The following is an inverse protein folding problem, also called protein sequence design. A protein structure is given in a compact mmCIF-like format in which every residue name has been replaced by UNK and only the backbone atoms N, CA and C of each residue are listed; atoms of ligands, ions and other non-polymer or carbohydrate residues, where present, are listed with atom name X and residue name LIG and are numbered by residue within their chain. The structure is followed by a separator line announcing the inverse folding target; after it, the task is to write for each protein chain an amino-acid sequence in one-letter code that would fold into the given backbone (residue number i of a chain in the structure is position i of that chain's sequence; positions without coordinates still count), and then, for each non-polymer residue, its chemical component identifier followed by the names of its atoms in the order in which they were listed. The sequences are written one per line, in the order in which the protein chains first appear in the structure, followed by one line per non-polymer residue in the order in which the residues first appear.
data_IF_477954065991
#
_entry.id   IF_477954065991
#
_cell.length_a   1.000
_cell.length_b   1.000
_cell.length_c   1.000
_cell.angle_alpha   90.00
_cell.angle_beta   90.00
_cell.angle_gamma   90.00
#
_symmetry.space_group_name_H-M   'P 1'
#
loop_
_entity.id
_entity.type
_entity.pdbx_description
1 polymer ?
#
# COMPACT_ATOMS: atom_id res chain seq x y z
N UNK A 1 12.06 -15.00 5.23
CA UNK A 1 11.83 -13.91 4.64
C UNK A 1 10.60 -12.80 4.57
N UNK A 2 10.72 -11.80 5.49
CA UNK A 2 8.84 -11.39 5.58
C UNK A 2 8.63 -10.59 4.06
N UNK A 3 7.33 -11.50 3.56
CA UNK A 3 6.54 -11.12 2.60
C UNK A 3 5.74 -9.83 2.55
N UNK A 4 6.29 -9.23 1.60
CA UNK A 4 5.41 -7.70 1.67
C UNK A 4 5.36 -7.60 -0.13
N UNK A 5 3.82 -8.19 0.18
CA UNK A 5 3.16 -8.24 -1.42
C UNK A 5 2.04 -7.42 -1.86
N UNK A 6 2.06 -6.79 -3.15
CA UNK A 6 0.70 -5.60 -3.15
C UNK A 6 0.28 -6.78 -4.83
N UNK A 7 -1.12 -7.02 -4.57
CA UNK A 7 -1.98 -7.80 -5.76
C UNK A 7 -2.62 -6.01 -5.86
N UNK A 8 -2.80 -5.98 -7.22
CA UNK A 8 -3.54 -4.83 -7.78
C UNK A 8 -4.88 -5.97 -8.14
N UNK A 9 -6.35 -5.82 -7.93
CA UNK A 9 -7.66 -6.48 -7.64
C UNK A 9 -8.42 -5.73 -8.60
N UNK A 10 -7.94 -4.28 -8.67
CA UNK A 10 -8.91 -3.31 -9.75
C UNK A 10 -7.96 -1.87 -10.06
N UNK A 11 -7.92 -1.62 -11.52
CA UNK A 11 -6.99 -0.30 -11.88
C UNK A 11 -7.37 0.24 -12.76
N UNK A 12 -8.99 0.05 -12.51
CA UNK A 12 -9.56 0.89 -13.56
C UNK A 12 -10.57 1.91 -12.50
N UNK A 13 -10.40 3.63 -13.29
CA UNK A 13 -11.18 4.54 -12.88
C UNK A 13 -12.68 4.93 -13.24
N UNK A 14 -13.50 5.39 -12.33
CA UNK A 14 -15.03 5.71 -12.65
C UNK A 14 -15.74 4.60 -12.84
N UNK A 15 -15.81 3.88 -13.66
CA UNK A 15 -16.52 2.75 -14.53
C UNK A 15 -15.59 1.82 -14.73
N UNK A 16 -16.16 0.70 -14.30
CA UNK A 16 -15.90 -1.00 -14.90
C UNK A 16 -15.99 -1.08 -15.99
N UNK A 17 -14.56 -1.78 -16.64
CA UNK A 17 -14.51 -1.80 -18.19
C UNK A 17 -14.32 -3.44 -18.71
N UNK A 18 -14.22 -4.10 -19.47
CA UNK A 18 -13.90 -5.56 -19.77
C UNK A 18 -12.59 -5.95 -19.12
N UNK A 19 -11.67 -5.24 -18.61
CA UNK A 19 -10.51 -5.25 -18.78
C UNK A 19 -9.82 -5.04 -17.42
N UNK A 20 -10.42 -3.57 -16.83
CA UNK A 20 -10.33 -3.23 -15.34
C UNK A 20 -11.32 -2.61 -14.69
N UNK A 21 -11.18 -3.50 -13.52
CA UNK A 21 -11.77 -3.26 -12.61
C UNK A 21 -11.79 -1.73 -11.91
N UNK A 22 -12.80 -1.77 -10.98
CA UNK A 22 -13.08 -0.12 -9.85
C UNK A 22 -11.71 -0.49 -9.00
N UNK A 23 -11.36 0.37 -8.79
CA UNK A 23 -10.09 0.68 -7.62
C UNK A 23 -10.17 -0.46 -6.51
N UNK A 24 -8.89 -1.53 -6.28
CA UNK A 24 -8.96 -2.01 -4.96
C UNK A 24 -7.22 -2.62 -4.87
N UNK A 25 -6.74 -2.27 -3.76
CA UNK A 25 -5.43 -3.22 -4.06
C UNK A 25 -5.55 -4.14 -2.91
N UNK A 26 -4.34 -5.11 -3.12
CA UNK A 26 -4.50 -5.96 -1.98
C UNK A 26 -2.66 -6.19 -1.35
N UNK A 27 -2.57 -5.20 0.10
CA UNK A 27 -1.38 -5.69 0.63
C UNK A 27 -1.12 -6.99 1.76
N UNK A 28 -0.39 -7.62 0.83
CA UNK A 28 -0.40 -8.97 2.05
C UNK A 28 1.09 -8.48 2.73
N UNK A 29 1.38 -8.25 4.16
CA UNK A 29 2.35 -8.62 4.50
C UNK A 29 2.17 -9.66 5.65
N UNK A 30 3.29 -10.72 5.52
CA UNK A 30 3.32 -12.27 6.34
C UNK A 30 2.17 -12.58 6.60
N UNK A 31 1.46 -12.37 7.85
CA UNK A 31 0.07 -12.97 7.84
C UNK A 31 -0.98 -12.19 7.70
N UNK A 32 -1.04 -10.80 7.23
CA UNK A 32 -1.59 -9.96 7.50
C UNK A 32 -2.06 -9.54 6.51
N UNK A 33 -3.66 -9.20 5.61
CA UNK A 33 -3.95 -8.65 4.54
C UNK A 33 -4.52 -7.80 5.14
N UNK A 34 -4.35 -6.71 4.16
CA UNK A 34 -4.73 -5.21 3.44
C UNK A 34 -5.54 -5.14 2.62
N UNK A 35 -6.82 -4.11 2.14
CA UNK A 35 -7.45 -3.59 0.81
C UNK A 35 -6.79 -2.42 1.46
N UNK A 36 -7.02 -1.25 0.30
CA UNK A 36 -6.77 -0.05 -0.13
C UNK A 36 -8.00 -0.44 -1.15
N UNK A 37 -8.87 0.47 -0.65
CA UNK A 37 -9.88 0.67 -1.06
C UNK A 37 -11.05 -0.82 -1.54
N UNK A 38 -12.08 -0.51 -2.23
CA UNK A 38 -12.87 -2.16 -2.47
C UNK A 38 -13.86 -1.48 -3.38
N UNK A 39 -13.48 -0.95 -4.60
CA UNK A 39 -14.54 -1.28 -5.47
C UNK A 39 -15.61 -2.19 -5.90
N UNK A 40 -16.30 -2.21 -6.71
CA UNK A 40 -17.15 -2.99 -7.11
C UNK A 40 -16.46 -4.44 -8.07
N UNK A 41 -17.12 -5.82 -7.19
CA UNK A 41 -16.04 -6.57 -8.20
C UNK A 41 -14.62 -7.38 -7.29
N UNK A 42 -14.58 -6.52 -6.36
CA UNK A 42 -13.11 -6.71 -5.38
C UNK A 42 -13.69 -8.12 -4.91
N UNK A 43 -13.93 -8.78 -4.03
CA UNK A 43 -14.41 -9.80 -3.70
C UNK A 43 -13.98 -11.04 -4.76
N UNK A 44 -14.76 -10.90 -6.17
CA UNK A 44 -14.31 -11.71 -6.90
C UNK A 44 -12.86 -12.10 -7.79
N UNK A 45 -12.37 -10.50 -7.72
CA UNK A 45 -10.82 -10.34 -7.93
C UNK A 45 -10.43 -10.94 -7.03
N UNK A 46 -10.03 -11.04 -5.42
CA UNK A 46 -9.68 -11.77 -4.58
C UNK A 46 -9.96 -12.84 -4.50
N UNK A 47 -10.45 -13.59 -5.36
CA UNK A 47 -11.02 -15.22 -6.03
C UNK A 47 -9.75 -15.94 -6.76
N UNK A 48 -10.35 -14.58 -7.60
CA UNK A 48 -9.15 -14.59 -8.87
C UNK A 48 -7.53 -14.64 -8.62
N UNK A 49 -7.29 -13.76 -7.77
CA UNK A 49 -5.86 -13.70 -7.71
C UNK A 49 -5.56 -14.47 -6.03
N UNK A 50 -6.15 -15.62 -5.83
CA UNK A 50 -5.77 -16.07 -4.64
C UNK A 50 -5.58 -15.45 -3.32
N UNK A 51 -5.97 -14.26 -3.60
CA UNK A 51 -4.99 -13.31 -2.23
C UNK A 51 -5.90 -14.04 -1.05
N UNK A 52 -6.61 -14.62 -0.79
CA UNK A 52 -7.43 -15.42 0.67
C UNK A 52 -8.32 -14.27 1.11
N UNK A 53 -9.04 -14.21 1.97
CA UNK A 53 -10.28 -13.24 2.10
C UNK A 53 -10.18 -13.31 3.87
N UNK A 54 -8.99 -13.36 4.36
CA UNK A 54 -8.71 -13.25 6.05
C UNK A 54 -8.05 -11.91 6.01
N UNK A 55 -8.96 -10.92 5.87
CA UNK A 55 -8.94 -9.41 5.92
C UNK A 55 -8.43 -9.25 7.22
N UNK A 56 -7.56 -8.33 7.11
CA UNK A 56 -7.10 -7.65 8.77
C UNK A 56 -7.41 -6.17 9.17
N UNK A 57 -7.62 -5.53 7.75
CA UNK A 57 -8.10 -4.04 7.64
C UNK A 57 -8.79 -3.86 6.16
N UNK A 58 -9.77 -2.55 6.19
CA UNK A 58 -9.74 -1.90 4.80
C UNK A 58 -9.29 -0.39 4.76
N UNK A 59 -8.85 -0.13 4.40
CA UNK A 59 -8.37 1.65 4.27
C UNK A 59 -9.08 1.99 2.92
N UNK A 60 -10.31 2.97 3.16
CA UNK A 60 -10.89 3.64 2.46
C UNK A 60 -10.18 5.24 2.06
N UNK A 61 -9.80 5.68 0.71
CA UNK A 61 -9.26 6.79 0.39
C UNK A 61 -10.52 7.90 0.18
N UNK A 62 -11.63 7.59 -0.32
CA UNK A 62 -12.74 8.62 -0.10
C UNK A 62 -13.94 7.65 -0.44
N UNK A 63 -15.31 8.45 -0.75
CA UNK A 63 -16.62 7.48 -0.75
C UNK A 63 -16.90 7.93 -2.19
N UNK A 64 -16.38 7.64 -3.59
CA UNK A 64 -16.90 7.62 -4.69
C UNK A 64 -17.03 6.09 -5.26
N UNK A 65 -18.03 6.04 -5.89
CA UNK A 65 -19.29 4.51 -5.75
C UNK A 65 -18.02 3.63 -6.48
N UNK A 66 -16.70 3.52 -7.33
CA UNK A 66 -15.63 3.00 -7.49
C UNK A 66 -14.62 2.92 -6.74
N UNK A 67 -14.61 2.90 -5.60
CA UNK A 67 -13.49 2.49 -4.36
C UNK A 67 -14.38 2.11 -3.10
N UNK A 68 -15.78 2.09 -3.32
CA UNK A 68 -16.31 1.64 -1.97
C UNK A 68 -17.46 0.80 -2.38
N UNK A 69 -18.23 0.71 -4.14
CA UNK A 69 -19.59 -0.31 -3.79
C UNK A 69 -19.23 -1.72 -3.87
N UNK A 70 -17.73 -2.47 -3.39
CA UNK A 70 -17.63 -3.66 -3.31
C UNK A 70 -17.65 -4.63 -1.91
N UNK A 71 -17.64 -3.09 -0.89
CA UNK A 71 -17.89 -3.36 0.30
C UNK A 71 -18.99 -4.56 0.87
N UNK A 72 -20.31 -3.89 0.87
CA UNK A 72 -21.37 -4.60 0.83
C UNK A 72 -21.65 -6.42 0.27
N UNK A 73 -20.95 -6.31 -0.54
CA UNK A 73 -21.23 -8.04 -1.20
C UNK A 73 -19.47 -8.78 -0.50
N UNK A 74 -18.46 -7.61 -0.05
CA UNK A 74 -17.54 -8.67 0.46
C UNK A 74 -17.75 -8.82 1.58
N UNK A 75 -18.50 -8.00 2.80
CA UNK A 75 -18.76 -8.20 4.27
C UNK A 75 -20.15 -9.54 4.21
N UNK A 76 -20.70 -9.73 3.02
CA UNK A 76 -22.07 -10.63 3.09
C UNK A 76 -21.07 -11.92 3.11
N UNK A 77 -19.91 -11.97 1.63
CA UNK A 77 -18.99 -13.25 1.78
C UNK A 77 -18.58 -13.29 2.90
N UNK A 78 -17.46 -12.88 3.49
CA UNK A 78 -17.06 -12.93 4.70
C UNK A 78 -18.11 -13.30 5.84
N UNK A 79 -19.05 -13.17 6.45
CA UNK A 79 -19.70 -14.11 6.66
C UNK A 79 -20.55 -14.93 6.72
N UNK A 80 -20.96 -15.27 5.46
CA UNK A 80 -20.99 -16.24 5.08
C UNK A 80 -20.04 -17.59 4.94
N UNK A 81 -18.37 -17.09 5.00
CA UNK A 81 -17.58 -18.15 5.22
C UNK A 81 -17.24 -17.90 6.99
N UNK A 82 -17.86 -17.88 7.27
CA UNK A 82 -18.06 -17.83 9.01
C UNK A 82 -16.96 -17.45 9.66
N UNK A 83 -16.79 -15.96 9.14
CA UNK A 83 -15.74 -14.90 10.25
C UNK A 83 -16.35 -14.57 11.40
N UNK A 84 -15.67 -14.52 12.00
CA UNK A 84 -16.61 -14.16 13.57
C UNK A 84 -15.25 -12.49 14.27
N UNK A 85 -14.14 -12.84 13.52
CA UNK A 85 -13.59 -11.60 14.34
C UNK A 85 -13.56 -10.47 13.66
N UNK A 86 -13.62 -9.40 14.36
CA UNK A 86 -14.00 -8.18 14.10
C UNK A 86 -13.21 -7.44 13.17
N UNK A 87 -13.80 -6.56 11.78
CA UNK A 87 -13.15 -6.03 11.14
C UNK A 87 -13.25 -4.56 10.89
N UNK A 88 -12.17 -4.16 10.86
CA UNK A 88 -11.44 -2.70 11.22
C UNK A 88 -11.60 -2.11 9.20
N UNK A 89 -12.34 -0.96 9.14
CA UNK A 89 -12.31 0.02 8.57
C UNK A 89 -12.16 1.49 8.84
N UNK A 90 -10.93 1.37 7.87
CA UNK A 90 -10.54 2.91 8.42
C UNK A 90 -10.82 3.99 7.03
N UNK A 91 -10.99 5.19 7.01
CA UNK A 91 -11.29 6.15 5.90
C UNK A 91 -11.70 7.76 6.44
N UNK A 92 -11.69 8.44 5.86
CA UNK A 92 -11.69 10.09 5.99
C UNK A 92 -13.08 10.30 6.87
N UNK A 93 -12.51 11.34 7.83
CA UNK A 93 -13.88 11.95 8.35
C UNK A 93 -15.30 11.79 7.85
N UNK A 94 -16.41 10.96 8.88
CA UNK A 94 -17.69 10.51 7.53
C UNK A 94 -17.59 9.34 7.31
N UNK A 95 -16.52 8.68 7.42
CA UNK A 95 -16.64 6.92 7.24
C UNK A 95 -17.97 6.00 8.21
N UNK A 96 -17.96 6.49 9.60
CA UNK A 96 -19.07 6.05 10.41
C UNK A 96 -20.19 6.11 9.26
N UNK A 97 -20.84 7.39 9.57
CA UNK A 97 -22.31 7.66 8.50
C UNK A 97 -22.49 6.59 7.19
N UNK A 98 -21.23 6.95 6.32
CA UNK A 98 -20.99 5.88 5.05
C UNK A 98 -21.58 4.67 5.04
N UNK A 99 -20.47 4.16 5.95
CA UNK A 99 -20.84 2.76 6.43
C UNK A 99 -21.92 2.35 6.89
N UNK A 100 -22.60 3.12 7.85
CA UNK A 100 -23.83 2.93 8.50
C UNK A 100 -24.71 2.94 7.29
N UNK A 101 -24.79 3.74 6.38
CA UNK A 101 -25.94 3.60 4.95
C UNK A 101 -25.30 2.58 4.12
N UNK A 102 -24.57 2.76 3.61
CA UNK A 102 -23.86 1.45 2.55
C UNK A 102 -24.29 0.26 3.46
N UNK A 103 -24.48 -0.27 4.56
CA UNK A 103 -24.27 -1.33 5.09
C UNK A 103 -25.59 -1.66 5.50
N UNK A 104 -26.85 -0.70 5.54
CA UNK A 104 -28.84 -0.87 5.51
C UNK A 104 -29.15 -0.96 3.72
N UNK A 105 -28.30 -1.21 3.22
CA UNK A 105 -28.66 -1.61 1.43
C UNK A 105 -28.92 -3.18 1.74
N UNK A 106 -30.27 -3.45 1.72
CA UNK A 106 -30.48 -4.99 1.62
C UNK A 106 -30.35 -5.81 2.95
N UNK A 107 -31.02 -6.98 3.09
CA UNK A 107 -30.73 -7.87 4.21
C UNK A 107 -29.42 -8.68 3.81
N UNK A 108 -28.86 -8.32 5.22
CA UNK A 108 -27.24 -9.05 5.21
C UNK A 108 -27.29 -9.14 6.80
N UNK A 109 -27.08 -10.17 7.41
CA UNK A 109 -26.86 -10.54 8.61
C UNK A 109 -25.13 -10.78 8.58
N UNK A 110 -24.83 -9.66 9.71
CA UNK A 110 -23.09 -10.16 10.01
C UNK A 110 -22.67 -11.07 11.42
N UNK A 111 -21.94 -11.91 11.16
CA UNK A 111 -21.92 -13.03 12.31
C UNK A 111 -20.59 -11.90 12.43
N UNK A 112 -20.39 -10.74 12.62
CA UNK A 112 -18.50 -10.21 13.35
C UNK A 112 -19.18 -8.52 13.17
N UNK A 113 -18.24 -7.93 14.25
CA UNK A 113 -18.53 -6.51 13.83
C UNK A 113 -17.67 -5.85 13.13
N UNK A 114 -18.24 -4.63 12.66
CA UNK A 114 -17.28 -3.63 11.67
C UNK A 114 -17.47 -2.70 12.08
N UNK A 115 -15.49 -2.28 12.50
CA UNK A 115 -15.50 -0.81 13.44
C UNK A 115 -14.86 0.23 12.08
N UNK A 116 -15.96 0.89 11.88
CA UNK A 116 -15.51 2.45 11.66
C UNK A 116 -14.84 3.34 12.32
N UNK A 117 -13.72 3.16 11.47
CA UNK A 117 -12.48 4.55 12.09
C UNK A 117 -12.37 5.72 11.03
N UNK A 118 -12.22 6.58 11.57
CA UNK A 118 -11.92 8.18 10.95
C UNK A 118 -10.65 8.19 10.88
N UNK A 119 -10.33 8.55 10.03
CA UNK A 119 -8.62 9.20 9.43
C UNK A 119 -8.65 10.46 9.44
N UNK A 120 -7.76 11.49 9.37
CA UNK A 120 -7.68 12.62 8.81
C UNK A 120 -5.85 12.79 8.30
N UNK A 121 -5.42 14.04 7.88
CA UNK A 121 -4.10 14.05 7.32
C UNK A 121 -3.30 13.84 8.71
N UNK A 122 -1.59 13.25 8.78
CA UNK A 122 -0.83 13.30 9.80
C UNK A 122 -1.49 11.62 11.24
N UNK A 123 -2.82 11.03 11.08
CA UNK A 123 -2.88 10.16 11.83
C UNK A 123 -2.31 8.91 11.31
N UNK A 124 -1.73 8.22 12.77
CA UNK A 124 -0.97 6.96 12.38
C UNK A 124 -1.56 6.10 13.53
N UNK A 125 -1.57 4.78 12.69
CA UNK A 125 -1.97 3.00 13.20
C UNK A 125 -0.77 2.64 13.17
N UNK A 126 -0.44 2.70 14.86
CA UNK A 126 0.66 1.97 14.94
C UNK A 126 0.51 0.19 15.23
N UNK A 127 1.68 -0.14 14.66
CA UNK A 127 1.80 -1.90 14.84
C UNK A 127 3.00 -2.22 15.56
N UNK A 128 3.19 -3.66 15.59
CA UNK A 128 4.72 -4.25 16.31
C UNK A 128 6.20 -3.68 15.95
N UNK A 129 5.82 -3.85 14.07
CA UNK A 129 6.90 -3.82 13.23
C UNK A 129 6.69 -3.11 12.17
N UNK A 130 5.84 -1.91 12.02
CA UNK A 130 5.53 -0.95 10.98
C UNK A 130 3.81 -0.16 11.25
N UNK A 131 3.88 0.99 10.45
CA UNK A 131 2.90 1.97 10.72
C UNK A 131 2.26 1.91 9.54
N UNK A 132 0.79 2.43 9.52
CA UNK A 132 -0.17 3.04 8.24
C UNK A 132 -0.13 4.25 9.09
N UNK A 133 0.61 5.62 8.20
CA UNK A 133 -0.07 7.23 8.18
C UNK A 133 -0.86 7.62 7.16
N UNK A 134 -2.11 8.24 7.39
CA UNK A 134 -3.00 8.85 6.61
C UNK A 134 -2.61 9.96 6.38
N UNK A 135 -2.65 10.74 5.09
CA UNK A 135 -1.95 12.19 4.67
C UNK A 135 -3.36 12.33 3.56
N UNK A 136 -3.05 13.72 3.59
CA UNK A 136 -4.11 14.56 2.72
C UNK A 136 -3.84 14.72 1.09
N UNK A 137 -5.11 14.17 0.47
CA UNK A 137 -4.92 14.42 -1.29
C UNK A 137 -5.46 15.39 -1.34
N UNK A 138 -5.26 15.62 -2.53
CA UNK A 138 -6.15 16.63 -3.00
C UNK A 138 -7.06 16.44 -4.72
N UNK A 139 -8.58 16.03 -4.29
CA UNK A 139 -9.57 15.72 -4.83
C UNK A 139 -10.87 16.79 -4.85
N UNK A 140 -11.78 16.66 -5.22
CA UNK A 140 -13.27 16.88 -5.33
C UNK A 140 -14.09 16.57 -4.50
N UNK A 141 -13.89 15.70 -3.61
CA UNK A 141 -14.36 15.73 -2.54
C UNK A 141 -13.36 14.91 -1.18
N UNK A 142 -13.73 14.92 -0.38
CA UNK A 142 -12.26 14.99 1.00
C UNK A 142 -11.60 13.38 0.94
N UNK A 143 -10.64 13.23 0.36
CA UNK A 143 -10.00 12.19 0.18
C UNK A 143 -8.18 12.12 1.56
N UNK A 144 -8.28 10.79 1.26
CA UNK A 144 -6.68 10.60 2.15
C UNK A 144 -5.78 9.67 1.44
N UNK A 145 -4.97 9.66 1.42
CA UNK A 145 -4.01 8.53 0.87
C UNK A 145 -3.37 7.97 2.38
N UNK A 146 -2.36 6.71 1.86
CA UNK A 146 -1.73 6.09 3.10
C UNK A 146 -0.24 5.62 2.83
N UNK A 147 0.37 6.04 3.63
CA UNK A 147 1.49 5.37 3.71
C UNK A 147 1.69 3.92 5.04
N UNK A 148 2.34 2.91 3.88
CA UNK A 148 2.39 1.84 5.08
C UNK A 148 4.29 1.75 5.27
N UNK A 149 4.29 1.84 6.06
CA UNK A 149 5.98 1.91 6.37
C UNK A 149 6.61 1.22 8.09
N UNK A 150 7.40 -0.05 7.14
CA UNK A 150 8.07 -0.70 8.06
C UNK A 150 8.92 0.03 9.22
N UNK A 151 9.34 -1.04 10.27
CA UNK A 151 10.43 0.01 11.38
C UNK A 151 11.76 -0.66 10.76
N UNK A 152 12.69 0.04 11.22
CA UNK A 152 14.00 0.25 11.33
C UNK A 152 14.59 -0.75 11.39
N UNK A 153 15.22 -1.71 10.63
CA UNK A 153 15.31 -3.20 10.62
C UNK A 153 17.08 -3.04 11.69
N UNK A 154 17.56 -3.84 12.44
CA UNK A 154 18.99 -4.29 12.34
C UNK A 154 19.97 -4.24 11.64
N UNK A 155 21.18 -3.50 11.78
CA UNK A 155 22.22 -3.44 11.23
C UNK A 155 22.58 -4.81 10.19
N UNK A 156 23.58 -4.74 9.30
CA UNK A 156 24.36 -6.28 8.99
C UNK A 156 25.03 -6.69 10.09
N UNK A 157 24.68 -7.90 10.44
CA UNK A 157 25.49 -8.57 11.62
C UNK A 157 26.60 -8.90 10.94
N UNK A 158 28.17 -8.52 11.04
CA UNK A 158 29.49 -8.57 10.89
C UNK A 158 30.20 -9.69 11.56
N UNK A 159 29.93 -10.80 11.31
CA UNK A 159 30.26 -12.20 11.56
C UNK A 159 31.80 -12.72 11.83
N UNK A 160 32.89 -11.63 11.25
CA UNK A 160 34.38 -11.84 11.33
C UNK A 160 34.52 -11.03 12.84
N UNK A 161 34.16 -9.88 12.44
CA UNK A 161 34.12 -9.32 13.73
C UNK A 161 33.62 -9.51 15.41
N UNK A 162 32.22 -10.45 14.94
CA UNK A 162 32.15 -11.25 16.10
C UNK A 162 33.09 -12.34 16.87
N UNK A 163 33.80 -13.02 15.63
CA UNK A 163 34.45 -14.00 16.07
C UNK A 163 35.73 -12.94 16.17
N UNK A 164 35.93 -12.37 15.81
CA UNK A 164 37.41 -11.90 16.66
C UNK A 164 37.26 -10.95 18.29
N UNK A 165 35.78 -10.84 18.53
CA UNK A 165 35.29 -10.61 20.18
C UNK A 165 35.60 -11.86 20.64
N UNK A 166 35.81 -13.43 19.92
CA UNK A 166 35.84 -14.47 20.61
C UNK A 166 34.41 -15.17 20.60
N UNK A 167 33.29 -14.43 19.98
CA UNK A 167 32.23 -15.32 19.97
C UNK A 167 32.54 -16.52 19.04
N UNK A 168 31.51 -17.71 19.47
CA UNK A 168 31.47 -18.74 18.21
C UNK A 168 30.22 -18.43 17.57
N UNK A 169 30.35 -19.30 16.31
CA UNK A 169 28.76 -19.11 15.31
C UNK A 169 28.07 -19.86 16.54
N UNK A 170 26.57 -19.11 16.75
CA UNK A 170 25.70 -20.18 17.22
C UNK A 170 24.86 -19.20 17.57
N UNK A 171 23.82 -19.78 19.12
CA UNK A 171 22.66 -19.22 19.63
C UNK A 171 22.95 -17.31 20.24
N UNK A 172 24.79 -16.92 20.80
CA UNK A 172 24.75 -16.01 20.98
C UNK A 172 24.95 -14.91 20.11
N UNK A 173 25.08 -15.22 18.19
CA UNK A 173 24.93 -14.52 17.52
C UNK A 173 23.73 -13.96 17.26
N UNK A 174 22.61 -14.97 17.13
CA UNK A 174 21.39 -14.98 17.54
C UNK A 174 20.48 -13.65 18.34
N UNK A 175 21.06 -13.71 19.45
CA UNK A 175 20.85 -12.52 20.29
C UNK A 175 21.12 -11.02 20.28
N UNK A 176 22.74 -10.69 19.88
CA UNK A 176 23.41 -9.94 19.52
C UNK A 176 22.41 -9.38 18.03
N UNK A 177 22.12 -9.81 17.24
CA UNK A 177 21.12 -9.61 16.13
C UNK A 177 19.58 -9.33 16.41
N UNK A 178 19.13 -9.73 17.45
CA UNK A 178 18.36 -9.44 18.45
C UNK A 178 17.78 -8.01 19.21
N UNK A 179 18.88 -7.68 19.53
CA UNK A 179 19.59 -6.53 20.23
C UNK A 179 20.27 -6.79 21.86
N UNK A 180 20.18 -7.94 22.17
CA UNK A 180 20.66 -8.57 23.59
C UNK A 180 21.92 -8.41 23.42
N UNK A 181 22.73 -7.99 24.43
CA UNK A 181 24.06 -7.65 24.67
C UNK A 181 24.87 -9.08 25.78
N UNK A 182 25.31 -10.07 25.19
CA UNK A 182 26.23 -11.44 25.06
C UNK A 182 27.65 -10.77 26.12
N UNK A 183 27.59 -11.78 26.76
CA UNK A 183 28.58 -11.82 28.24
C UNK A 183 29.82 -12.93 27.59
N UNK A 184 31.03 -12.73 26.71
CA UNK A 184 32.26 -13.51 26.98
C UNK A 184 33.88 -13.17 27.26
N UNK A 185 34.18 -14.40 27.92
CA UNK A 185 35.46 -14.39 28.55
C UNK A 185 35.22 -12.96 29.99
N UNK A 186 34.23 -12.79 30.59
CA UNK A 186 34.40 -11.60 31.10
C UNK A 186 34.16 -10.43 30.49
N UNK A 187 33.55 -10.18 29.11
CA UNK A 187 33.74 -9.13 28.46
C UNK A 187 32.12 -8.81 27.99
N UNK A 188 31.90 -7.79 28.32
CA UNK A 188 30.03 -7.65 27.92
C UNK A 188 30.55 -7.11 26.06
N UNK A 189 29.45 -7.81 25.44
CA UNK A 189 29.35 -7.79 23.52
C UNK A 189 28.30 -6.76 23.49
N UNK A 190 28.30 -6.43 23.25
CA UNK A 190 27.00 -5.44 22.70
C UNK A 190 26.50 -5.70 21.13
N UNK A 191 25.60 -5.36 20.64
CA UNK A 191 25.16 -5.04 19.41
C UNK A 191 25.54 -4.71 18.41
N UNK A 192 25.82 -3.20 19.05
CA UNK A 192 26.81 -2.35 18.02
C UNK A 192 27.95 -2.25 17.45
N UNK A 193 28.08 -3.26 18.57
CA UNK A 193 29.86 -3.78 18.39
C UNK A 193 30.27 -4.66 17.27
N UNK A 194 29.04 -5.06 17.07
CA UNK A 194 28.68 -6.36 15.69
C UNK A 194 28.12 -5.96 14.60
N UNK A 195 27.04 -5.13 14.97
CA UNK A 195 25.63 -4.95 13.64
C UNK A 195 26.43 -3.24 13.31
N UNK A 196 26.01 -3.36 12.12
CA UNK A 196 26.13 -2.07 11.27
C UNK A 196 25.76 -0.86 11.56
N UNK A 197 25.13 0.17 10.98
CA UNK A 197 24.04 0.77 11.18
C UNK A 197 22.95 -0.08 10.65
N UNK A 198 21.82 1.14 11.12
CA UNK A 198 20.06 0.33 11.29
C UNK A 198 20.37 0.42 9.56
N UNK A 199 18.67 -0.39 9.07
CA UNK A 199 18.78 -0.54 7.39
C UNK A 199 17.44 -0.28 7.49
N UNK A 200 16.76 0.84 6.56
CA UNK A 200 15.36 0.88 6.16
C UNK A 200 14.53 -0.01 6.27
N UNK A 201 13.22 -0.17 6.85
CA UNK A 201 11.91 -0.78 6.01
C UNK A 201 11.68 -0.78 4.99
N UNK A 202 10.33 -1.06 4.46
CA UNK A 202 9.88 -0.82 3.36
C UNK A 202 8.73 0.50 3.41
N UNK A 203 8.93 1.30 2.34
CA UNK A 203 7.52 1.81 2.33
C UNK A 203 7.01 2.07 0.88
N UNK A 204 5.80 2.00 0.95
CA UNK A 204 4.45 2.02 0.18
C UNK A 204 3.86 2.91 0.46
N UNK A 205 3.46 3.90 -0.89
CA UNK A 205 2.72 4.63 -0.51
C UNK A 205 1.41 4.66 -1.79
N UNK A 206 -0.10 4.40 -1.36
CA UNK A 206 -0.95 5.05 -2.08
C UNK A 206 -1.42 6.04 -1.93
N UNK A 207 -2.14 6.68 -3.23
CA UNK A 207 -2.78 7.87 -3.34
C UNK A 207 -4.23 7.95 -3.36
N UNK A 208 -4.96 6.75 -4.04
CA UNK A 208 -6.00 7.18 -4.37
C UNK A 208 -5.85 8.04 -5.38
N UNK A 209 -6.98 8.80 -5.40
CA UNK A 209 -7.54 9.90 -6.88
C UNK A 209 -7.39 11.33 -6.12
N UNK A 210 -6.22 11.65 -6.64
CA UNK A 210 -5.40 13.07 -6.16
C UNK A 210 -5.23 14.12 -7.87
N UNK A 211 -5.05 15.02 -7.10
CA UNK A 211 -3.72 16.31 -8.71
C UNK A 211 -2.71 15.74 -7.73
N UNK A 212 -1.39 15.87 -7.89
CA UNK A 212 -0.26 16.53 -7.80
C UNK A 212 -0.21 17.86 -6.70
N UNK A 213 0.26 17.09 -5.65
CA UNK A 213 -0.37 17.98 -4.26
C UNK A 213 1.31 17.86 -3.75
N UNK A 214 1.92 18.85 -2.67
CA UNK A 214 2.57 18.89 -1.83
C UNK A 214 3.19 17.65 -0.48
N UNK A 215 1.67 17.90 -0.02
CA UNK A 215 1.68 16.21 1.02
C UNK A 215 1.74 15.12 0.15
N UNK A 216 1.27 14.77 -1.19
CA UNK A 216 1.79 13.30 -1.74
C UNK A 216 3.41 13.54 -1.67
N UNK A 217 4.03 14.43 -2.61
CA UNK A 217 5.28 14.44 -2.52
C UNK A 217 6.04 14.08 -1.43
N UNK A 218 5.82 14.65 -0.31
CA UNK A 218 6.55 14.41 1.25
C UNK A 218 6.07 13.45 1.88
N UNK A 219 4.57 12.86 1.83
CA UNK A 219 4.49 11.33 2.25
C UNK A 219 4.88 10.61 1.01
N UNK A 220 5.58 10.55 -0.10
CA UNK A 220 6.25 9.29 -0.74
C UNK A 220 7.80 9.67 -1.24
N UNK A 221 8.11 10.89 -0.28
CA UNK A 221 9.55 11.00 0.05
C UNK A 221 10.02 9.54 0.12
N UNK A 222 11.52 9.34 -0.36
CA UNK A 222 11.84 7.97 -0.61
C UNK A 222 11.28 6.75 -0.77
N UNK A 223 10.37 6.55 -0.99
CA UNK A 223 9.43 5.33 -0.89
C UNK A 223 10.23 4.32 -2.20
N UNK A 224 9.74 3.09 -1.23
CA UNK A 224 10.18 1.90 -2.38
C UNK A 224 9.08 1.69 -3.53
N UNK A 225 7.75 2.09 -3.07
CA UNK A 225 6.69 1.73 -4.40
C UNK A 225 5.55 3.06 -4.54
N UNK A 226 5.77 4.14 -4.50
CA UNK A 226 4.47 4.87 -5.33
C UNK A 226 3.33 4.44 -6.37
N UNK A 227 2.22 4.22 -5.63
CA UNK A 227 0.99 3.70 -6.33
C UNK A 227 0.45 5.05 -6.39
N UNK A 228 -0.36 5.84 -7.49
CA UNK A 228 -0.41 6.74 -8.16
C UNK A 228 -1.53 6.79 -9.26
N UNK A 229 -2.37 8.07 -9.06
CA UNK A 229 -3.33 8.38 -9.93
C UNK A 229 -2.65 8.63 -11.31
N UNK A 230 -2.46 7.99 -12.24
CA UNK A 230 -2.53 8.05 -13.27
C UNK A 230 -3.73 8.12 -14.23
N UNK A 231 -4.64 8.88 -13.60
CA UNK A 231 -6.04 8.15 -14.70
C UNK A 231 -5.93 8.96 -16.17
N UNK A 232 -4.75 9.29 -16.64
CA UNK A 232 -5.43 10.69 -18.40
C UNK A 232 -3.79 10.75 -18.68
N UNK A 233 -3.56 10.60 -19.93
CA UNK A 233 -2.17 11.11 -20.59
C UNK A 233 -2.19 13.17 -20.69
N UNK A 234 -1.02 13.27 -20.96
CA UNK A 234 -0.94 14.76 -20.82
C UNK A 234 -1.66 15.35 -21.91
N UNK A 235 -1.90 15.06 -23.05
CA UNK A 235 -2.79 15.28 -23.69
C UNK A 235 -4.03 15.96 -23.60
N UNK A 236 -4.75 15.17 -22.22
CA UNK A 236 -6.04 15.75 -21.74
C UNK A 236 -5.80 16.24 -20.38
N UNK A 237 -4.45 16.95 -20.11
CA UNK A 237 -4.40 17.55 -18.86
C UNK A 237 -5.51 18.68 -18.34
N UNK A 238 -6.51 19.18 -19.08
CA UNK A 238 -7.21 20.36 -18.85
C UNK A 238 -8.52 19.12 -18.29
N UNK A 239 -8.69 18.16 -18.82
CA UNK A 239 -9.75 17.24 -18.15
C UNK A 239 -9.36 16.50 -16.83
N UNK A 240 -7.74 15.96 -16.60
CA UNK A 240 -7.33 15.84 -15.34
C UNK A 240 -7.82 17.05 -14.31
N UNK A 241 -7.57 18.18 -14.19
CA UNK A 241 -7.62 19.16 -13.84
C UNK A 241 -9.26 19.35 -13.42
N UNK A 242 -10.14 19.48 -14.36
CA UNK A 242 -11.66 19.75 -14.57
C UNK A 242 -11.93 18.29 -13.08
N UNK A 243 -11.88 17.17 -13.33
CA UNK A 243 -12.15 15.99 -12.56
C UNK A 243 -11.17 15.64 -11.65
N UNK A 244 -9.94 16.38 -11.06
CA UNK A 244 -9.52 16.45 -9.64
C UNK A 244 -8.67 15.55 -9.76
N UNK A 245 -7.87 14.32 -10.94
CA UNK A 245 -6.84 13.31 -11.27
C UNK A 245 -6.02 13.70 -11.62
N UNK A 246 -5.12 12.88 -12.09
CA UNK A 246 -3.20 13.06 -12.56
C UNK A 246 -3.46 12.67 -14.00
N UNK A 247 -2.42 13.55 -14.68
CA UNK A 247 -1.89 12.97 -15.65
C UNK A 247 -0.64 11.78 -15.06
N UNK A 248 -0.54 10.35 -16.14
CA UNK A 248 0.31 10.17 -16.26
C UNK A 248 2.01 10.85 -16.00
N UNK A 249 1.86 11.86 -17.21
CA UNK A 249 3.36 12.75 -16.95
C UNK A 249 3.33 13.31 -15.48
N UNK A 250 2.04 13.82 -15.17
CA UNK A 250 2.44 15.12 -13.18
C UNK A 250 2.71 13.55 -12.29
N UNK A 251 2.23 12.87 -12.27
CA UNK A 251 2.35 11.48 -11.67
C UNK A 251 4.01 11.22 -11.65
N UNK A 252 4.74 10.91 -12.85
CA UNK A 252 5.85 10.70 -13.05
C UNK A 252 7.06 12.03 -12.24
N UNK A 253 6.24 13.31 -12.54
CA UNK A 253 7.08 14.23 -11.85
C UNK A 253 6.58 14.32 -10.24
N UNK A 254 5.94 14.16 -9.83
CA UNK A 254 5.73 13.65 -8.27
C UNK A 254 6.43 12.73 -8.46
N UNK A 255 6.59 11.44 -8.61
CA UNK A 255 7.94 10.09 -8.35
C UNK A 255 9.21 10.82 -8.30
N UNK A 256 9.25 11.60 -8.87
CA UNK A 256 11.01 12.26 -9.46
C UNK A 256 11.10 13.34 -8.31
N UNK A 257 10.56 13.63 -7.80
CA UNK A 257 10.46 15.05 -6.53
C UNK A 257 10.35 14.12 -5.55
N UNK A 258 9.52 12.99 -5.26
CA UNK A 258 9.69 12.61 -4.27
C UNK A 258 10.98 11.34 -3.90
N UNK A 259 11.94 11.35 -4.86
CA UNK A 259 12.92 10.54 -5.15
C UNK A 259 12.35 8.67 -4.76
N UNK A 260 11.11 8.28 -5.43
CA UNK A 260 10.61 6.90 -4.86
C UNK A 260 11.71 6.35 -5.91
N UNK A 261 11.90 4.88 -5.66
CA UNK A 261 12.03 3.77 -6.58
C UNK A 261 11.40 3.57 -7.57
N UNK A 262 10.02 3.38 -7.77
CA UNK A 262 9.54 2.26 -8.61
C UNK A 262 7.92 3.48 -8.32
N UNK A 263 7.44 3.65 -9.42
CA UNK A 263 6.03 4.19 -10.00
C UNK A 263 5.55 3.27 -10.19
N UNK A 264 3.73 3.63 -9.70
CA UNK A 264 3.30 2.17 -10.56
C UNK A 264 1.43 3.58 -10.08
N UNK A 265 1.33 3.17 -11.57
CA UNK A 265 0.53 4.03 -12.29
C UNK A 265 -1.23 3.06 -12.14
N UNK A 266 -2.44 3.67 -11.64
CA UNK A 266 -3.48 3.04 -10.99
C UNK A 266 -4.95 3.78 -11.78
N UNK A 267 -5.74 3.73 -11.47
CA UNK A 267 -7.31 4.31 -11.43
C UNK A 267 -7.04 4.81 -13.10
N UNK A 268 -6.97 4.04 -14.06
CA UNK A 268 -6.77 4.17 -15.96
C UNK A 268 -7.90 4.57 -16.19
N UNK A 269 -8.25 5.91 -16.82
CA UNK A 269 -9.97 6.17 -16.71
C UNK A 269 -9.88 4.84 -18.48
N UNK A 270 -11.44 4.49 -18.28
CA UNK A 270 -12.13 3.55 -19.24
C UNK A 270 -11.73 3.87 -21.13
N UNK A 271 -11.40 4.73 -20.94
CA UNK A 271 -11.46 4.96 -22.52
C UNK A 271 -10.20 4.54 -22.87
N UNK A 272 -8.84 4.56 -22.54
CA UNK A 272 -7.76 3.95 -22.79
C UNK A 272 -7.67 2.26 -22.60
N UNK A 273 -7.60 1.69 -23.69
CA UNK A 273 -7.41 -0.12 -23.96
C UNK A 273 -6.18 -0.25 -23.44
N UNK A 274 -5.74 -1.60 -23.60
CA UNK A 274 -4.40 -2.54 -23.18
C UNK A 274 -3.11 -1.43 -24.38
N UNK A 275 -3.42 -1.26 -25.36
CA UNK A 275 -2.37 -0.60 -26.32
C UNK A 275 -2.36 0.73 -25.74
N UNK A 276 -3.09 1.64 -25.09
CA UNK A 276 -3.22 2.63 -24.77
C UNK A 276 -2.53 3.19 -23.75
N UNK A 277 -3.03 1.77 -22.51
CA UNK A 277 -1.98 1.60 -21.96
C UNK A 277 -0.82 1.56 -22.02
N UNK A 278 0.56 1.12 -22.64
CA UNK A 278 1.47 1.01 -22.86
C UNK A 278 1.94 2.25 -23.25
N UNK A 279 1.16 2.71 -24.25
CA UNK A 279 1.65 4.74 -24.46
C UNK A 279 2.05 5.45 -23.53
N UNK A 280 0.71 5.35 -22.60
CA UNK A 280 0.64 6.15 -21.25
C UNK A 280 1.27 5.39 -19.76
N UNK A 281 2.13 4.48 -19.83
CA UNK A 281 3.37 4.37 -19.29
C UNK A 281 4.82 4.42 -19.87
N UNK A 282 4.62 4.67 -21.53
CA UNK A 282 5.75 5.01 -21.97
C UNK A 282 5.96 6.74 -21.89
N UNK A 283 4.74 7.76 -21.98
CA UNK A 283 4.55 9.01 -21.64
C UNK A 283 5.40 9.11 -20.27
N UNK A 284 4.92 8.20 -19.23
CA UNK A 284 5.41 8.83 -17.73
C UNK A 284 6.61 8.26 -17.97
N UNK A 285 7.22 7.16 -18.32
CA UNK A 285 8.57 6.33 -18.12
C UNK A 285 10.07 7.64 -19.01
N UNK A 286 8.99 8.67 -19.91
CA UNK A 286 10.36 9.67 -20.11
C UNK A 286 10.76 10.56 -19.09
N UNK A 287 9.70 10.57 -18.36
CA UNK A 287 10.46 11.72 -17.09
C UNK A 287 10.80 10.55 -16.15
N UNK A 288 10.00 9.34 -15.37
CA UNK A 288 10.93 8.52 -14.45
C UNK A 288 10.76 7.26 -14.84
N UNK A 289 11.85 6.81 -15.19
CA UNK A 289 11.86 5.50 -16.03
C UNK A 289 11.53 4.09 -15.36
N UNK A 290 11.62 4.05 -14.04
CA UNK A 290 11.00 3.00 -13.23
C UNK A 290 9.57 3.19 -13.15
N UNK A 291 9.10 4.07 -14.08
CA UNK A 291 7.46 3.33 -13.63
C UNK A 291 6.56 2.36 -14.93
N UNK A 292 5.54 1.93 -14.35
CA UNK A 292 4.66 0.60 -15.06
C UNK A 292 3.04 1.40 -14.65
N UNK A 293 2.34 0.93 -15.30
CA UNK A 293 0.77 1.23 -15.73
C UNK A 293 0.46 -0.21 -14.83
N UNK A 294 0.11 -0.15 -13.87
CA UNK A 294 -0.68 -1.48 -13.31
C UNK A 294 -1.95 -1.82 -13.79
N UNK A 295 -2.20 -3.63 -14.05
CA UNK A 295 -3.13 -4.21 -14.99
C UNK A 295 -4.20 -5.55 -13.56
N UNK A 296 -5.32 -5.24 -13.93
CA UNK A 296 -5.99 -6.49 -12.53
C UNK A 296 -5.32 -7.65 -12.71
N UNK A 297 -5.25 -8.16 -11.36
CA UNK A 297 -4.84 -9.12 -11.15
C UNK A 297 -3.05 -8.97 -11.43
N UNK A 298 -2.20 -8.11 -11.31
CA UNK A 298 -0.81 -7.95 -11.30
C UNK A 298 -0.52 -7.92 -10.11
N UNK A 299 0.65 -8.86 -9.65
CA UNK A 299 1.38 -8.85 -8.47
C UNK A 299 2.97 -8.19 -8.31
N UNK A 300 3.26 -7.56 -7.21
CA UNK A 300 4.29 -7.08 -7.07
C UNK A 300 4.70 -7.39 -5.79
N UNK A 301 6.19 -8.33 -5.77
CA UNK A 301 6.75 -8.48 -4.44
C UNK A 301 7.90 -7.03 -4.30
N UNK A 302 7.95 -6.35 -2.77
CA UNK A 302 8.27 -4.98 -2.65
C UNK A 302 9.80 -6.28 -1.73
N UNK A 303 11.23 -5.48 -2.01
CA UNK A 303 11.86 -6.02 -2.10
C UNK A 303 12.64 -5.31 -0.70
N UNK A 304 13.68 -5.64 0.16
CA UNK A 304 14.66 -4.88 0.85
C UNK A 304 15.46 -3.93 0.05
N UNK A 305 15.63 -2.80 -0.09
CA UNK A 305 17.13 -2.30 -0.89
C UNK A 305 18.34 -3.05 -0.68
N UNK A 306 18.99 -3.34 0.17
CA UNK A 306 19.77 -4.32 0.59
C UNK A 306 20.00 -5.92 -0.39
N UNK A 307 18.94 -6.14 -0.65
CA UNK A 307 19.14 -7.01 -1.89
C UNK A 307 18.78 -7.38 -3.05
N UNK A 308 19.02 -6.44 -3.76
CA UNK A 308 18.70 -6.28 -5.16
C UNK A 308 20.05 -5.77 -5.92
N UNK A 309 21.11 -5.89 -4.62
CA UNK A 309 22.49 -5.62 -5.42
C UNK A 309 23.55 -6.80 -5.50
N UNK A 310 22.41 -8.22 -5.62
CA UNK A 310 23.07 -9.54 -5.37
C UNK A 310 22.78 -10.60 -6.27
#
# INVERSE_FOLDING_TARGET
MTVLRITFLGTGGSVPSPHRNPSAIAVRRESELFLFDCGEGTQQQMMRAKTGMKITAIFITHFHADHVLGIPGLLQTLSLQGRTEPLEIYGPKGVRRFLYHLLSLGYASKNFDVKAIELQHGDVIRRQNYEIRAFKTEHNIRSIGYVLEEAMRPGKFNRERAIELGLKPGPLFSKLQHGESVFVNGREIRPEDVLGPPRPGRKIVYTGDTRPCESVIQAAENADILIHDGSLAEAEKELAIEYMHSTVTEAAEVAAKANVRKLILTHISARYDEEDAKKLEEEARKIFPNTIVASDLMTIDVKYRDKEQG
#
